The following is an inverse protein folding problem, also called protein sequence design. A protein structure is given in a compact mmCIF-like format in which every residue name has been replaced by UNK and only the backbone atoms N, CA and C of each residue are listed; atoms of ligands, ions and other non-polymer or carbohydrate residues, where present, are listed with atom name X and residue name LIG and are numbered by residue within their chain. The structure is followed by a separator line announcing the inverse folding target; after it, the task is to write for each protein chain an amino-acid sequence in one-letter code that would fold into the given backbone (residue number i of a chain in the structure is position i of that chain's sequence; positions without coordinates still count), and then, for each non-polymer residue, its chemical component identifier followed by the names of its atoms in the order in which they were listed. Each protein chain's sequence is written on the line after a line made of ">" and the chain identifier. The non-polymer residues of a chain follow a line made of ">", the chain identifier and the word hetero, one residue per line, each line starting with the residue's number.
data_IF_995181247794
#
_entry.id   IF_995181247794
#
_cell.length_a   1.000
_cell.length_b   1.000
_cell.length_c   1.000
_cell.angle_alpha   90.00
_cell.angle_beta   90.00
_cell.angle_gamma   90.00
#
_symmetry.space_group_name_H-M   'P 1'
#
loop_
_entity.id
_entity.type
_entity.pdbx_description
1 polymer ?
#
# COMPACT_ATOMS: atom_id res chain seq x y z
N UNK A 1 -24.63 6.53 -16.38
CA UNK A 1 -25.13 7.89 -17.62
C UNK A 1 -25.17 9.23 -17.23
N UNK A 2 -24.50 10.35 -17.98
CA UNK A 2 -24.76 11.67 -17.69
C UNK A 2 -25.21 11.95 -18.50
N UNK A 3 -26.03 13.57 -18.58
CA UNK A 3 -26.78 14.31 -19.37
C UNK A 3 -25.39 14.94 -20.36
N UNK A 4 -25.18 15.78 -21.31
CA UNK A 4 -23.86 15.60 -22.25
C UNK A 4 -24.20 16.97 -23.15
N UNK A 5 -23.65 17.98 -22.82
CA UNK A 5 -24.50 19.04 -24.23
C UNK A 5 -23.73 19.42 -25.19
N UNK A 6 -24.25 19.04 -26.41
CA UNK A 6 -23.75 19.37 -27.41
C UNK A 6 -23.31 20.98 -27.92
N UNK A 7 -22.10 21.47 -27.72
CA UNK A 7 -22.07 22.77 -28.05
C UNK A 7 -20.93 23.48 -29.23
N UNK A 8 -20.20 22.64 -29.76
CA UNK A 8 -19.75 22.67 -31.22
C UNK A 8 -19.03 21.72 -32.01
N UNK A 9 -18.74 21.26 -33.21
CA UNK A 9 -18.45 20.39 -34.27
C UNK A 9 -16.98 21.01 -34.44
N UNK A 10 -16.19 20.25 -34.90
CA UNK A 10 -15.21 20.48 -35.54
C UNK A 10 -14.53 19.22 -36.26
N UNK A 11 -13.55 19.00 -37.11
CA UNK A 11 -13.90 17.89 -38.13
C UNK A 11 -12.96 16.55 -37.56
N UNK A 12 -12.95 16.64 -35.94
CA UNK A 12 -12.35 15.61 -35.59
C UNK A 12 -12.89 15.14 -33.92
N UNK A 13 -13.48 16.33 -33.33
CA UNK A 13 -14.13 16.32 -32.42
C UNK A 13 -15.52 17.21 -31.77
N UNK A 14 -16.43 16.73 -31.18
CA UNK A 14 -17.44 17.82 -30.73
C UNK A 14 -16.67 18.40 -29.66
N UNK A 15 -17.05 19.79 -29.19
CA UNK A 15 -16.94 20.78 -27.61
C UNK A 15 -18.22 19.91 -26.71
N UNK A 16 -17.97 19.38 -25.97
CA UNK A 16 -19.23 19.14 -25.08
C UNK A 16 -19.43 19.80 -23.27
N UNK A 17 -20.52 19.89 -22.64
CA UNK A 17 -20.45 20.75 -21.75
C UNK A 17 -21.02 18.96 -20.96
N UNK A 18 -20.33 18.72 -19.66
CA UNK A 18 -20.79 18.21 -19.08
C UNK A 18 -20.45 18.78 -17.23
N UNK A 19 -21.64 18.86 -16.84
CA UNK A 19 -21.76 19.63 -15.36
C UNK A 19 -21.52 21.21 -16.09
N UNK A 20 -20.37 21.57 -15.25
CA UNK A 20 -19.70 22.38 -15.41
C UNK A 20 -18.74 22.64 -16.26
N UNK A 21 -18.15 21.56 -17.25
CA UNK A 21 -16.84 21.28 -17.20
C UNK A 21 -16.89 20.96 -18.99
N UNK A 22 -16.10 22.19 -19.72
CA UNK A 22 -16.35 21.87 -21.25
C UNK A 22 -15.02 20.70 -21.58
N UNK A 23 -15.71 19.87 -22.23
CA UNK A 23 -14.68 18.71 -22.66
C UNK A 23 -14.56 18.48 -24.31
N UNK A 24 -13.60 17.50 -24.59
CA UNK A 24 -13.62 17.08 -26.18
C UNK A 24 -14.16 15.87 -25.66
N UNK A 25 -15.24 14.96 -27.48
CA UNK A 25 -15.66 14.32 -26.99
C UNK A 25 -15.18 13.60 -29.30
N UNK A 26 -14.78 12.43 -29.15
CA UNK A 26 -13.77 11.92 -30.42
C UNK A 26 -15.50 12.11 -31.22
N UNK A 27 -15.16 12.09 -32.40
CA UNK A 27 -16.38 11.84 -33.64
C UNK A 27 -15.66 10.21 -33.78
N UNK A 28 -17.07 9.34 -33.64
CA UNK A 28 -17.03 8.00 -34.16
C UNK A 28 -18.40 7.61 -34.90
N UNK A 29 -18.55 6.39 -35.34
CA UNK A 29 -19.74 6.07 -35.58
C UNK A 29 -21.04 6.41 -34.90
N UNK A 30 -20.68 6.41 -33.81
CA UNK A 30 -21.51 6.23 -32.72
C UNK A 30 -22.19 7.74 -32.29
N UNK A 31 -21.25 9.13 -32.43
CA UNK A 31 -21.33 10.11 -32.04
C UNK A 31 -21.46 11.17 -33.48
N UNK A 32 -21.53 10.54 -34.47
CA UNK A 32 -21.67 11.23 -36.12
C UNK A 32 -23.36 11.74 -36.46
N UNK A 33 -23.91 11.34 -35.59
CA UNK A 33 -25.30 11.92 -35.90
C UNK A 33 -25.95 12.78 -34.46
N UNK A 34 -25.04 12.93 -33.97
CA UNK A 34 -25.05 14.41 -32.82
C UNK A 34 -25.22 15.35 -33.08
N UNK A 35 -26.37 16.23 -33.01
CA UNK A 35 -26.49 17.57 -33.35
C UNK A 35 -26.22 18.92 -32.19
N UNK A 36 -25.65 20.16 -33.03
CA UNK A 36 -25.27 20.93 -32.09
C UNK A 36 -26.23 21.67 -31.45
N UNK A 37 -26.27 21.81 -29.78
CA UNK A 37 -27.33 22.17 -29.22
C UNK A 37 -27.96 21.20 -28.95
N UNK A 38 -27.92 19.73 -29.45
CA UNK A 38 -28.88 18.43 -28.44
C UNK A 38 -28.09 18.13 -27.16
N UNK A 39 -28.83 17.82 -26.12
CA UNK A 39 -28.34 17.04 -24.76
C UNK A 39 -28.60 15.63 -25.26
N UNK A 40 -27.41 14.78 -25.21
CA UNK A 40 -27.45 13.41 -24.89
C UNK A 40 -27.02 12.38 -24.28
N UNK A 41 -28.05 11.38 -23.33
CA UNK A 41 -27.41 10.83 -22.40
C UNK A 41 -26.69 9.56 -22.21
N UNK A 42 -25.44 9.12 -22.18
CA UNK A 42 -24.41 8.18 -22.23
C UNK A 42 -23.17 8.22 -21.17
N UNK A 43 -22.24 7.84 -21.18
CA UNK A 43 -21.00 7.46 -20.21
C UNK A 43 -20.23 7.86 -21.31
N UNK A 44 -19.24 8.93 -20.62
CA UNK A 44 -17.52 9.08 -21.69
C UNK A 44 -16.50 8.52 -20.61
N UNK A 45 -15.61 7.94 -21.47
CA UNK A 45 -15.08 7.16 -21.41
C UNK A 45 -13.38 7.90 -21.73
N UNK A 46 -12.35 8.41 -20.59
CA UNK A 46 -11.23 9.10 -21.02
C UNK A 46 -10.30 8.62 -21.94
N UNK A 47 -10.02 9.73 -22.87
CA UNK A 47 -9.52 8.90 -24.06
C UNK A 47 -7.96 9.54 -23.56
N UNK A 48 -6.87 8.35 -23.28
CA UNK A 48 -5.46 9.18 -23.08
C UNK A 48 -4.65 9.89 -24.27
N UNK A 49 -4.29 11.22 -23.54
CA UNK A 49 -3.86 12.62 -24.67
C UNK A 49 -2.39 12.54 -24.49
N UNK A 50 -1.64 12.67 -25.18
CA UNK A 50 0.13 12.43 -25.61
C UNK A 50 0.09 14.23 -24.98
N UNK A 51 0.66 14.74 -24.24
CA UNK A 51 1.49 15.80 -24.22
C UNK A 51 2.60 16.23 -25.01
N UNK A 52 2.04 16.83 -26.06
CA UNK A 52 3.03 17.05 -26.46
C UNK A 52 3.85 18.52 -26.16
N UNK A 53 5.03 18.24 -26.57
CA UNK A 53 6.49 19.53 -26.05
C UNK A 53 5.92 20.02 -24.47
N UNK A 54 5.33 18.73 -23.63
CA UNK A 54 4.81 18.99 -22.36
C UNK A 54 3.84 20.54 -22.52
N UNK A 55 3.12 20.38 -23.09
CA UNK A 55 1.61 21.03 -22.58
C UNK A 55 0.97 20.47 -22.89
N UNK A 56 -0.15 20.64 -21.42
CA UNK A 56 -0.93 19.92 -21.31
C UNK A 56 -2.07 20.47 -22.55
N UNK A 57 -3.17 19.45 -23.36
CA UNK A 57 -4.24 20.01 -23.91
C UNK A 57 -4.73 20.62 -23.26
N UNK A 58 -5.69 21.72 -23.55
CA UNK A 58 -6.23 22.97 -23.02
C UNK A 58 -7.74 21.95 -22.55
N UNK A 59 -8.25 21.04 -23.19
CA UNK A 59 -9.45 19.97 -22.85
C UNK A 59 -9.33 18.60 -22.92
N UNK A 60 -10.04 18.10 -21.66
CA UNK A 60 -9.65 16.91 -21.56
C UNK A 60 -10.55 16.31 -22.81
N UNK A 61 -10.37 14.98 -23.06
CA UNK A 61 -11.03 14.16 -24.67
C UNK A 61 -11.37 12.81 -23.84
N UNK A 62 -13.08 12.80 -24.38
CA UNK A 62 -13.78 11.42 -24.42
C UNK A 62 -13.96 10.67 -25.19
N UNK A 63 -14.52 9.55 -25.37
CA UNK A 63 -15.47 8.99 -26.14
C UNK A 63 -16.47 8.51 -25.72
N UNK A 64 -17.85 8.29 -26.56
CA UNK A 64 -18.93 7.90 -25.98
C UNK A 64 -19.13 6.95 -25.62
N UNK A 65 -20.05 6.35 -24.68
CA UNK A 65 -20.21 4.88 -24.93
C UNK A 65 -22.02 4.90 -24.62
N UNK A 66 -23.09 4.28 -25.23
CA UNK A 66 -24.30 4.18 -24.46
C UNK A 66 -24.24 3.11 -23.17
N UNK A 67 -23.47 2.00 -23.20
CA UNK A 67 -23.27 1.16 -22.08
C UNK A 67 -22.66 1.70 -21.23
N UNK A 68 -22.58 1.08 -19.86
CA UNK A 68 -21.60 1.49 -18.73
C UNK A 68 -20.69 0.63 -18.95
N UNK A 69 -19.17 1.57 -19.26
CA UNK A 69 -17.73 1.10 -19.58
C UNK A 69 -17.31 0.14 -17.97
N UNK A 70 -17.00 -1.51 -18.45
CA UNK A 70 -16.28 -1.67 -17.29
C UNK A 70 -14.85 -1.28 -17.20
N UNK A 71 -14.98 -1.13 -15.41
CA UNK A 71 -13.73 -0.45 -15.32
C UNK A 71 -12.99 -1.46 -15.07
N UNK A 72 -11.75 -1.38 -15.66
CA UNK A 72 -10.31 -2.02 -15.87
C UNK A 72 -9.86 -1.94 -14.32
N UNK A 73 -9.34 -2.52 -13.18
CA UNK A 73 -9.27 -2.13 -12.21
C UNK A 73 -7.69 -2.01 -12.01
N UNK A 74 -7.01 -1.28 -12.10
CA UNK A 74 -5.11 -1.08 -12.52
C UNK A 74 -4.01 -1.77 -11.45
N UNK A 75 -4.99 -1.56 -9.91
CA UNK A 75 -4.60 -1.50 -8.67
C UNK A 75 -5.56 -2.25 -7.51
N UNK A 76 -5.07 -3.24 -7.14
CA UNK A 76 -5.94 -3.74 -5.58
C UNK A 76 -4.97 -3.65 -4.74
N UNK A 77 -5.45 -2.72 -3.40
CA UNK A 77 -4.92 -2.70 -2.32
C UNK A 77 -5.51 -3.57 -1.27
N UNK A 78 -5.03 -4.53 -0.66
CA UNK A 78 -5.46 -5.44 -0.04
C UNK A 78 -4.48 -5.07 1.42
N UNK A 79 -4.90 -5.66 2.68
CA UNK A 79 -4.20 -5.99 4.31
C UNK A 79 -4.36 -7.70 4.13
N UNK A 80 -3.24 -8.06 3.91
CA UNK A 80 -2.79 -9.38 4.02
C UNK A 80 -2.43 -9.78 5.88
N UNK A 81 -3.92 -10.26 6.43
CA UNK A 81 -3.49 -10.36 8.47
C UNK A 81 -2.88 -12.10 8.18
N UNK A 82 -2.96 -12.62 7.58
CA UNK A 82 -1.90 -13.65 7.92
C UNK A 82 -0.58 -13.71 7.54
N UNK A 83 0.26 -12.57 6.47
CA UNK A 83 1.42 -12.69 6.12
C UNK A 83 1.71 -11.39 6.72
N UNK A 84 0.37 -10.27 7.59
CA UNK A 84 0.91 -8.98 8.25
C UNK A 84 1.53 -7.91 7.87
N UNK A 85 0.98 -7.88 6.18
CA UNK A 85 1.57 -6.73 5.39
C UNK A 85 0.52 -6.14 4.90
N UNK A 86 0.99 -4.85 3.97
CA UNK A 86 0.02 -3.87 3.32
C UNK A 86 0.46 -4.24 1.53
N UNK A 87 -0.21 -5.23 0.77
CA UNK A 87 0.01 -6.04 -0.38
C UNK A 87 -0.63 -4.83 -1.79
N UNK A 88 -0.36 -4.59 -2.43
CA UNK A 88 -0.89 -4.20 -3.83
C UNK A 88 -0.48 -4.49 -5.06
N UNK A 89 -1.93 -5.20 -5.71
CA UNK A 89 -1.62 -6.40 -6.33
C UNK A 89 -1.63 -5.15 -7.99
N UNK A 90 -1.38 -5.17 -8.56
CA UNK A 90 -0.75 -4.38 -9.55
C UNK A 90 -0.19 -4.63 -10.56
N UNK A 91 -1.11 -4.17 -12.17
CA UNK A 91 -0.68 -4.49 -13.22
C UNK A 91 0.85 -4.33 -13.39
N UNK A 92 1.76 -5.15 -14.10
CA UNK A 92 3.58 -4.55 -14.53
C UNK A 92 3.42 -3.17 -15.53
N UNK A 93 2.54 -2.47 -16.00
CA UNK A 93 2.56 -1.00 -16.18
C UNK A 93 2.92 -0.26 -15.06
N UNK A 94 2.49 -0.42 -13.60
CA UNK A 94 2.48 0.31 -12.38
C UNK A 94 3.19 -0.34 -11.38
N UNK A 95 3.76 -1.07 -12.16
CA UNK A 95 5.26 -1.98 -11.26
C UNK A 95 6.29 -1.02 -10.60
N UNK A 96 6.22 -0.45 -11.55
CA UNK A 96 7.32 1.26 -11.29
C UNK A 96 7.01 2.03 -10.20
N UNK A 97 5.88 2.30 -9.72
CA UNK A 97 5.51 3.23 -8.41
C UNK A 97 6.20 2.15 -7.68
N UNK A 98 5.61 1.06 -7.40
CA UNK A 98 6.25 0.42 -5.98
C UNK A 98 7.63 0.16 -6.03
N UNK A 99 8.42 -0.12 -6.89
CA UNK A 99 9.83 0.18 -7.15
C UNK A 99 10.72 1.26 -7.09
N UNK A 100 9.67 2.79 -7.03
CA UNK A 100 10.03 3.94 -6.55
C UNK A 100 10.40 3.90 -4.98
N UNK A 101 9.04 3.47 -4.47
CA UNK A 101 8.96 3.46 -3.37
C UNK A 101 9.28 2.52 -2.48
N UNK A 102 10.70 1.67 -2.89
CA UNK A 102 11.09 0.48 -2.17
C UNK A 102 10.07 -0.60 -2.02
N UNK A 103 8.89 -1.02 -2.35
CA UNK A 103 8.08 -2.01 -1.56
C UNK A 103 9.07 -3.10 -1.79
N UNK A 104 8.88 -4.28 -1.52
CA UNK A 104 8.97 -5.34 -1.58
C UNK A 104 8.15 -6.32 -2.96
N UNK A 105 9.02 -7.41 -3.63
CA UNK A 105 7.72 -7.99 -4.64
C UNK A 105 7.56 -9.36 -4.19
N UNK A 106 6.48 -10.12 -4.98
CA UNK A 106 5.87 -11.47 -4.25
C UNK A 106 5.36 -11.42 -5.72
N UNK A 107 6.76 -11.93 -6.49
CA UNK A 107 6.55 -12.14 -8.05
C UNK A 107 6.07 -10.93 -8.51
N UNK A 108 5.82 -10.90 -9.79
CA UNK A 108 5.76 -9.87 -10.27
C UNK A 108 4.55 -8.78 -10.26
N UNK A 109 3.49 -8.84 -9.72
CA UNK A 109 2.03 -8.12 -10.07
C UNK A 109 2.01 -7.66 -8.52
N UNK A 110 2.63 -8.17 -7.30
CA UNK A 110 2.09 -8.28 -6.08
C UNK A 110 3.56 -7.72 -5.52
N UNK A 111 3.33 -6.19 -4.68
CA UNK A 111 4.31 -5.11 -4.00
C UNK A 111 3.59 -5.37 -2.66
N UNK A 112 4.24 -5.42 -1.82
CA UNK A 112 4.47 -5.56 -0.25
C UNK A 112 5.19 -4.63 0.37
N UNK A 113 4.21 -3.92 1.20
CA UNK A 113 5.25 -3.14 2.66
C UNK A 113 4.53 -3.63 3.66
N UNK A 114 5.57 -3.57 4.66
CA UNK A 114 5.54 -3.68 6.04
C UNK A 114 4.32 -3.11 6.66
N UNK A 115 3.54 -2.95 8.15
CA UNK A 115 2.50 -2.36 8.40
C UNK A 115 2.80 -1.31 8.66
N UNK A 116 3.10 -0.73 8.25
CA UNK A 116 3.43 0.83 8.04
C UNK A 116 2.42 1.53 7.08
N UNK A 117 1.45 2.23 7.59
CA UNK A 117 0.48 3.03 6.52
C UNK A 117 0.76 4.28 5.74
N UNK A 118 1.64 4.36 6.16
CA UNK A 118 2.27 5.78 5.93
C UNK A 118 2.95 5.53 3.95
N UNK A 119 3.37 4.37 3.90
CA UNK A 119 4.22 4.13 2.49
C UNK A 119 2.77 3.38 1.48
N UNK A 120 1.96 2.56 2.28
CA UNK A 120 1.16 2.10 1.51
C UNK A 120 0.15 3.33 1.04
N UNK A 121 0.19 4.24 2.01
CA UNK A 121 -1.08 5.36 1.37
C UNK A 121 -0.07 6.50 0.26
N UNK A 122 1.06 6.29 0.91
CA UNK A 122 1.69 6.75 -0.17
C UNK A 122 1.95 6.44 -2.27
N UNK A 123 2.06 5.16 -2.29
CA UNK A 123 2.10 4.27 -3.28
C UNK A 123 0.64 4.65 -3.44
N UNK A 124 -0.23 4.67 -3.07
CA UNK A 124 -1.91 4.45 -3.63
C UNK A 124 -2.31 6.14 -4.07
N UNK A 125 -1.78 6.67 -3.14
CA UNK A 125 -2.02 8.49 -4.08
C UNK A 125 -1.14 8.95 -5.25
N UNK A 126 -0.01 8.13 -5.40
CA UNK A 126 0.83 8.23 -6.66
C UNK A 126 0.07 7.05 -7.52
N UNK A 127 -0.22 6.11 -7.44
CA UNK A 127 -1.17 5.32 -8.36
C UNK A 127 -2.35 5.75 -8.61
N UNK A 128 -3.35 6.54 -8.27
CA UNK A 128 -4.56 6.66 -7.79
C UNK A 128 -4.85 8.28 -9.04
N UNK A 129 -3.33 8.86 -9.01
CA UNK A 129 -3.62 10.04 -9.73
C UNK A 129 -4.22 9.94 -11.72
N UNK A 130 -4.16 8.63 -12.06
CA UNK A 130 -4.21 8.17 -13.64
C UNK A 130 -4.75 6.65 -13.65
N UNK A 131 -4.87 5.87 -12.41
CA UNK A 131 -5.43 4.97 -12.37
C UNK A 131 -6.94 4.51 -11.68
N UNK A 132 -7.17 3.25 -11.92
CA UNK A 132 -8.44 2.84 -11.09
C UNK A 132 -7.97 2.12 -9.87
N UNK A 133 -7.97 2.94 -8.91
CA UNK A 133 -7.89 1.79 -7.81
C UNK A 133 -8.34 1.83 -6.74
N UNK A 134 -8.55 0.48 -6.19
CA UNK A 134 -9.54 0.19 -5.35
C UNK A 134 -9.25 -0.52 -4.08
N UNK A 135 -9.82 -0.63 -3.05
CA UNK A 135 -9.49 -1.85 -1.88
C UNK A 135 -10.02 -2.85 -1.72
N UNK A 136 -9.68 -4.05 -2.05
CA UNK A 136 -10.00 -5.49 -1.45
C UNK A 136 -11.06 -5.27 -0.56
N UNK A 137 -12.09 -6.07 -0.62
CA UNK A 137 -13.17 -6.52 0.15
C UNK A 137 -13.19 -6.44 1.63
N UNK A 138 -12.01 -6.97 1.99
CA UNK A 138 -12.02 -7.65 3.11
C UNK A 138 -11.22 -6.55 3.94
N UNK A 139 -10.21 -5.85 2.82
CA UNK A 139 -9.34 -4.86 3.48
C UNK A 139 -9.73 -3.88 4.63
N UNK A 140 -10.72 -3.46 4.86
CA UNK A 140 -11.34 -2.57 6.35
C UNK A 140 -11.22 -3.40 7.42
N UNK A 141 -12.02 -4.69 6.92
CA UNK A 141 -12.47 -5.74 8.22
C UNK A 141 -10.86 -6.38 8.70
N UNK A 142 -9.68 -6.28 7.78
CA UNK A 142 -8.40 -7.02 7.88
C UNK A 142 -7.74 -6.16 8.83
N UNK A 143 -7.60 -4.49 8.52
CA UNK A 143 -7.33 -3.86 9.13
C UNK A 143 -7.43 -3.48 10.66
N UNK A 144 -9.21 -3.25 10.53
CA UNK A 144 -9.04 -3.40 11.99
C UNK A 144 -8.87 -4.41 13.14
N UNK A 145 -8.43 -5.98 12.63
CA UNK A 145 -7.93 -6.81 12.90
C UNK A 145 -6.73 -6.44 13.69
N UNK A 146 -6.11 -5.83 12.62
CA UNK A 146 -4.76 -5.65 12.33
C UNK A 146 -4.35 -4.40 13.92
N UNK A 147 -5.27 -3.68 13.64
CA UNK A 147 -5.20 -2.19 14.90
C UNK A 147 -5.26 -3.07 15.91
N UNK A 148 -6.16 -3.82 16.53
CA UNK A 148 -6.84 -4.67 17.50
C UNK A 148 -5.97 -5.38 18.04
N UNK A 149 -4.96 -6.11 17.26
CA UNK A 149 -3.83 -7.02 17.53
C UNK A 149 -2.59 -5.99 18.22
N UNK A 150 -2.11 -4.92 17.39
CA UNK A 150 -1.18 -3.83 17.47
C UNK A 150 -1.77 -3.20 18.82
N UNK A 151 -2.82 -2.90 19.16
CA UNK A 151 -2.97 -2.01 20.14
C UNK A 151 -2.77 -3.54 21.77
N UNK A 152 -3.52 -4.72 21.82
CA UNK A 152 -2.95 -5.92 22.42
C UNK A 152 -1.80 -5.45 22.61
N UNK A 153 -1.04 -5.82 21.72
CA UNK A 153 0.24 -6.28 21.64
C UNK A 153 1.16 -5.42 22.54
N UNK A 154 0.65 -4.05 22.07
CA UNK A 154 0.83 -2.56 23.06
C UNK A 154 0.88 -2.48 24.58
N UNK A 155 -0.50 -3.08 24.79
CA UNK A 155 -1.14 -2.56 26.34
C UNK A 155 -0.35 -4.18 26.85
N UNK A 156 0.21 -4.98 26.17
CA UNK A 156 0.71 -6.19 27.14
C UNK A 156 2.35 -5.60 27.23
N UNK A 157 2.86 -5.15 25.83
CA UNK A 157 3.88 -4.66 26.53
C UNK A 157 4.34 -4.05 27.74
N UNK A 158 3.33 -2.74 27.08
CA UNK A 158 3.21 -1.92 28.06
C UNK A 158 3.22 -2.19 29.96
N UNK A 159 2.25 -3.50 30.24
CA UNK A 159 2.32 -4.38 31.63
C UNK A 159 3.14 -4.41 31.84
N UNK A 160 4.44 -5.19 31.06
CA UNK A 160 5.57 -6.10 31.04
C UNK A 160 7.18 -5.34 30.81
N UNK A 161 6.42 -3.88 30.39
CA UNK A 161 7.96 -3.04 30.04
C UNK A 161 8.87 -3.38 31.05
N UNK A 162 8.83 -3.01 32.56
CA UNK A 162 9.52 -3.30 33.75
C UNK A 162 10.09 -4.92 34.04
N UNK A 163 9.65 -5.64 33.32
CA UNK A 163 10.16 -7.45 33.81
C UNK A 163 11.29 -7.77 32.95
N UNK A 164 12.38 -8.52 33.40
CA UNK A 164 13.17 -9.17 33.34
C UNK A 164 12.65 -10.00 32.31
N UNK A 165 13.71 -10.46 30.92
CA UNK A 165 13.13 -11.20 30.02
C UNK A 165 12.58 -12.55 30.34
N UNK A 166 13.35 -13.84 31.31
CA UNK A 166 13.24 -14.22 31.46
C UNK A 166 12.27 -14.72 32.18
N UNK A 167 11.75 -14.03 32.75
CA UNK A 167 9.99 -13.68 33.69
C UNK A 167 9.31 -13.35 32.55
N UNK A 168 9.48 -13.04 31.62
CA UNK A 168 8.34 -12.88 30.33
C UNK A 168 7.59 -14.57 30.04
N UNK A 169 6.56 -14.61 30.08
CA UNK A 169 5.65 -15.70 29.41
C UNK A 169 5.64 -15.45 28.11
N UNK A 170 6.06 -16.85 27.86
CA UNK A 170 5.82 -17.32 26.25
C UNK A 170 5.39 -18.82 25.69
N UNK A 171 4.21 -19.02 25.01
CA UNK A 171 4.01 -20.20 24.25
C UNK A 171 5.00 -21.50 23.98
N UNK A 172 5.78 -20.58 23.38
CA UNK A 172 7.07 -20.99 22.53
C UNK A 172 8.27 -21.60 23.30
N UNK A 173 8.80 -23.19 22.90
CA UNK A 173 10.21 -23.50 23.56
C UNK A 173 11.49 -22.64 23.31
N UNK A 174 12.43 -22.43 24.29
CA UNK A 174 13.69 -22.20 23.73
C UNK A 174 14.43 -22.25 22.38
N UNK A 175 14.04 -23.79 22.39
CA UNK A 175 14.73 -24.10 20.88
C UNK A 175 14.20 -23.62 19.97
N UNK A 176 12.76 -23.40 20.16
CA UNK A 176 11.84 -22.95 18.54
C UNK A 176 12.21 -21.62 18.92
N UNK A 177 12.28 -20.92 19.56
CA UNK A 177 13.03 -19.58 19.53
C UNK A 177 14.13 -19.30 18.88
N UNK A 178 15.13 -20.09 19.47
CA UNK A 178 16.16 -20.36 19.03
C UNK A 178 16.35 -20.45 17.25
N UNK A 179 15.81 -21.51 17.48
CA UNK A 179 15.08 -21.92 15.45
C UNK A 179 14.76 -20.40 14.76
N UNK A 180 14.03 -19.99 15.44
CA UNK A 180 13.50 -18.47 14.52
C UNK A 180 14.37 -17.67 14.83
N UNK A 181 15.45 -17.09 15.56
CA UNK A 181 16.64 -16.27 15.95
C UNK A 181 17.68 -16.98 14.54
N UNK A 182 17.97 -18.55 14.53
CA UNK A 182 18.59 -18.93 13.51
C UNK A 182 18.34 -18.63 11.91
N UNK A 183 16.63 -18.62 11.61
CA UNK A 183 16.01 -18.21 10.38
C UNK A 183 15.94 -16.11 10.64
N UNK A 184 16.44 -15.87 11.24
CA UNK A 184 16.76 -14.44 11.12
C UNK A 184 18.31 -14.14 10.61
N UNK A 185 19.32 -14.39 11.44
CA UNK A 185 20.10 -14.72 11.54
C UNK A 185 21.12 -14.72 9.97
N UNK A 186 20.41 -16.14 9.36
CA UNK A 186 20.88 -16.67 7.96
C UNK A 186 19.67 -15.53 6.93
N UNK A 187 18.89 -14.76 7.54
CA UNK A 187 18.40 -14.29 6.66
C UNK A 187 16.99 -14.36 5.76
N UNK A 188 16.77 -16.10 5.88
CA UNK A 188 15.69 -16.30 5.65
C UNK A 188 14.67 -16.08 5.83
N UNK A 189 14.43 -15.00 6.72
CA UNK A 189 13.29 -14.24 7.66
C UNK A 189 13.69 -13.10 7.25
N UNK A 190 12.49 -11.86 6.47
CA UNK A 190 12.91 -10.55 6.67
C UNK A 190 11.67 -10.41 8.06
N UNK A 191 12.18 -9.43 8.43
CA UNK A 191 12.01 -8.45 9.88
C UNK A 191 11.01 -7.77 9.34
N UNK A 192 9.18 -7.28 9.45
CA UNK A 192 8.84 -6.57 9.53
C UNK A 192 7.52 -6.00 10.38
N UNK A 193 8.57 -6.18 11.31
CA UNK A 193 7.44 -6.04 12.79
C UNK A 193 7.63 -5.14 13.17
N UNK A 194 7.03 -4.17 14.16
CA UNK A 194 7.28 -3.31 14.88
C UNK A 194 8.00 -3.39 16.14
N UNK A 195 8.17 -2.27 16.22
CA UNK A 195 9.51 -1.40 17.36
C UNK A 195 8.90 -2.03 18.85
N UNK A 196 8.92 -3.39 19.41
CA UNK A 196 9.07 -2.35 21.00
C UNK A 196 10.44 -2.52 21.46
N UNK A 197 10.20 -1.04 22.25
CA UNK A 197 11.82 -1.07 23.33
C UNK A 197 12.59 -1.89 23.66
N UNK A 198 13.43 -2.46 23.29
CA UNK A 198 14.26 -2.66 24.72
C UNK A 198 14.62 -1.46 25.56
N UNK A 199 14.61 -1.42 27.14
CA UNK A 199 14.54 -0.12 27.65
C UNK A 199 15.91 0.64 27.42
N UNK A 200 15.91 1.65 26.17
CA UNK A 200 16.69 2.26 25.86
C UNK A 200 16.04 3.99 25.55
N UNK A 201 15.88 4.99 26.45
CA UNK A 201 15.51 6.23 26.71
C UNK A 201 16.18 7.11 25.79
N UNK A 202 17.48 6.24 24.91
CA UNK A 202 18.54 7.24 24.56
C UNK A 202 19.01 7.15 23.60
N UNK A 203 18.12 6.60 22.39
CA UNK A 203 19.05 5.76 21.21
C UNK A 203 17.90 6.19 19.75
N UNK A 204 17.80 6.94 18.95
CA UNK A 204 17.89 6.91 17.16
C UNK A 204 18.81 6.71 16.63
N UNK A 205 19.16 6.19 15.45
CA UNK A 205 18.52 5.50 14.34
C UNK A 205 19.31 5.38 13.21
N UNK A 206 18.59 4.64 12.46
CA UNK A 206 19.02 4.25 11.11
C UNK A 206 17.70 3.43 9.77
N UNK A 207 17.86 3.66 9.38
CA UNK A 207 17.13 3.14 7.95
C UNK A 207 17.74 2.26 7.05
N UNK A 208 17.12 0.66 7.78
CA UNK A 208 17.45 -0.46 7.11
C UNK A 208 16.18 -0.76 6.40
N UNK A 209 17.16 -1.50 4.70
CA UNK A 209 15.89 -1.91 4.12
C UNK A 209 14.89 -3.02 4.60
N UNK A 210 13.33 -2.75 5.50
CA UNK A 210 12.35 -3.21 6.05
C UNK A 210 11.80 -2.02 6.37
N UNK A 211 10.64 -1.33 5.69
CA UNK A 211 9.67 -0.64 6.51
C UNK A 211 9.83 0.31 6.78
N UNK A 212 10.69 0.92 7.85
CA UNK A 212 10.63 2.38 8.83
C UNK A 212 11.25 3.15 8.30
N UNK A 213 11.08 4.78 7.98
CA UNK A 213 11.31 5.78 8.58
C UNK A 213 11.54 6.65 9.40
N UNK A 214 12.70 6.95 10.12
CA UNK A 214 13.00 7.39 11.03
C UNK A 214 14.42 8.46 11.04
N UNK A 215 14.69 9.59 10.99
CA UNK A 215 14.59 10.30 12.76
C UNK A 215 15.86 10.68 13.76
N UNK A 216 16.68 11.53 13.36
CA UNK A 216 17.96 12.03 13.71
C UNK A 216 18.85 11.04 15.05
N UNK A 217 19.85 10.65 15.13
CA UNK A 217 20.54 11.07 15.91
C UNK A 217 21.71 9.93 15.89
N UNK A 218 23.29 10.38 16.26
CA UNK A 218 24.64 9.97 15.82
C UNK A 218 25.47 8.81 16.34
N UNK A 219 24.96 8.08 17.43
CA UNK A 219 26.05 7.71 18.51
C UNK A 219 25.55 5.80 18.17
N UNK A 220 24.63 5.17 17.63
CA UNK A 220 24.26 3.56 17.67
C UNK A 220 25.77 3.47 16.03
N UNK A 221 26.01 2.15 15.77
CA UNK A 221 26.61 1.92 14.08
C UNK A 221 25.58 0.84 14.21
N UNK A 222 25.40 0.99 12.67
CA UNK A 222 24.44 0.74 11.90
C UNK A 222 24.36 -1.02 12.28
N UNK A 223 25.55 -1.79 12.25
CA UNK A 223 25.56 -3.43 12.76
C UNK A 223 25.21 -3.41 14.03
N UNK A 224 25.81 -2.48 15.20
CA UNK A 224 25.38 -2.76 16.75
C UNK A 224 23.47 -2.70 16.68
N UNK A 225 22.94 -1.72 16.04
CA UNK A 225 21.38 -1.76 15.72
C UNK A 225 20.90 -3.31 14.80
N UNK A 226 21.52 -3.65 13.98
CA UNK A 226 20.83 -4.90 12.99
C UNK A 226 20.78 -6.15 13.71
N UNK A 227 21.68 -6.52 14.61
CA UNK A 227 22.17 -7.44 15.75
C UNK A 227 21.11 -7.50 16.71
N UNK A 228 20.70 -6.15 17.24
CA UNK A 228 19.91 -6.39 18.24
C UNK A 228 18.33 -6.92 17.80
N UNK A 229 18.50 -6.66 16.66
CA UNK A 229 16.48 -7.28 16.10
C UNK A 229 17.32 -8.69 15.77
N UNK A 230 18.29 -8.85 15.97
CA UNK A 230 18.90 -10.15 15.83
C UNK A 230 19.03 -11.36 17.33
N UNK A 231 18.09 -10.80 18.22
CA UNK A 231 18.41 -11.45 19.48
C UNK A 231 17.32 -12.12 19.96
N UNK A 232 18.02 -13.35 20.73
CA UNK A 232 16.38 -14.06 21.56
C UNK A 232 15.71 -13.14 22.47
N UNK A 233 16.24 -12.20 22.96
CA UNK A 233 15.59 -11.14 23.71
C UNK A 233 14.29 -10.67 22.75
N UNK A 234 14.80 -9.99 21.94
CA UNK A 234 13.86 -9.55 20.67
C UNK A 234 12.85 -10.17 20.13
N UNK A 235 13.17 -11.67 20.08
CA UNK A 235 12.47 -12.29 19.66
C UNK A 235 11.68 -13.27 20.47
N UNK A 236 11.75 -12.85 22.10
CA UNK A 236 10.60 -13.49 22.94
C UNK A 236 10.32 -12.54 23.21
N UNK A 237 10.88 -10.56 23.48
CA UNK A 237 9.23 -9.74 23.42
C UNK A 237 8.49 -9.92 22.73
N UNK A 238 8.88 -9.96 20.82
CA UNK A 238 7.77 -9.97 20.15
C UNK A 238 6.66 -11.09 20.33
N UNK A 239 7.04 -12.28 20.71
CA UNK A 239 6.45 -13.07 21.04
C UNK A 239 5.57 -13.67 21.90
N UNK A 240 5.79 -12.39 23.10
CA UNK A 240 5.11 -12.73 23.77
C UNK A 240 4.06 -11.57 24.06
N UNK A 241 4.76 -10.05 23.22
CA UNK A 241 3.41 -9.01 22.56
C UNK A 241 2.28 -9.50 22.36
N UNK A 242 2.81 -10.47 21.08
CA UNK A 242 1.97 -10.73 20.31
C UNK A 242 1.54 -12.05 20.55
N UNK A 243 1.47 -12.59 21.46
CA UNK A 243 0.91 -13.85 22.29
C UNK A 243 1.05 -15.29 21.72
N UNK A 244 2.10 -15.58 20.58
CA UNK A 244 1.83 -16.15 19.36
C UNK A 244 2.36 -17.61 20.13
N UNK A 245 1.46 -17.97 19.53
CA UNK A 245 1.46 -19.53 19.94
C UNK A 245 2.24 -20.85 19.40
N UNK A 246 2.68 -20.09 17.80
CA UNK A 246 3.36 -21.19 16.67
C UNK A 246 4.10 -20.54 16.14
N UNK A 247 5.49 -21.09 15.62
CA UNK A 247 6.82 -20.70 15.44
C UNK A 247 6.28 -19.35 13.91
N UNK A 248 5.11 -19.89 13.60
CA UNK A 248 4.87 -19.30 11.91
C UNK A 248 3.58 -18.11 12.15
N UNK A 249 3.37 -17.81 13.57
CA UNK A 249 2.87 -16.92 13.61
C UNK A 249 3.78 -16.05 14.78
N UNK A 250 4.69 -16.32 15.01
CA UNK A 250 5.94 -15.57 15.42
C UNK A 250 6.44 -14.85 14.32
N UNK A 251 7.21 -15.73 13.10
CA UNK A 251 7.71 -15.37 12.16
C UNK A 251 7.13 -14.51 11.29
N UNK A 252 5.58 -14.65 11.41
CA UNK A 252 4.95 -13.69 10.22
C UNK A 252 4.79 -12.29 11.38
N UNK A 253 4.84 -11.98 12.36
CA UNK A 253 4.75 -11.01 13.12
C UNK A 253 6.00 -10.48 13.59
N UNK A 254 7.31 -10.81 12.87
CA UNK A 254 8.39 -10.01 13.16
C UNK A 254 8.28 -9.63 11.95
#
# INVERSE_FOLDING_TARGET
>A
MKAIEILKKNRANFRIRVEKVEADLVIDKLTESFEVGSTVKGYLVPVPQNAFKGRLPRFKKYTFSEVEPEKQVDAVLKFNVEKWRFEIHTSSTLSGVCKRNKMQFDGENCCWYTACSHISNKVRKEMSVNNNVEFDKDYSKNIHTFLRSEERADERYEQNAHKPIEELEVALSDDELANVLNKVCDYSIKLRGKWWKSDYKEYRLFEVYNGGRFGTHSHVQKDGYAKQFRSGEYIKRVCHAYDCQTVEDLVTKL
#
